data_IF_377918223197
#
_entry.id   IF_377918223197
#
_cell.length_a   1.000
_cell.length_b   1.000
_cell.length_c   1.000
_cell.angle_alpha   90.00
_cell.angle_beta   90.00
_cell.angle_gamma   90.00
#
_symmetry.space_group_name_H-M   'P 1'
#
loop_
_entity.id
_entity.type
_entity.pdbx_description
1 polymer ?
#
# COMPACT_ATOMS: atom_id res chain seq x y z
N UNK A 1 -4.30 9.89 8.77
CA UNK A 1 -5.40 10.75 8.80
C UNK A 1 -6.57 10.24 7.56
N UNK A 2 -7.73 9.40 8.45
CA UNK A 2 -8.78 8.61 7.18
C UNK A 2 -9.61 9.47 6.44
N UNK A 3 -9.63 9.85 5.50
CA UNK A 3 -10.54 10.42 4.86
C UNK A 3 -11.38 9.81 3.76
N UNK A 4 -12.84 10.15 4.39
CA UNK A 4 -14.18 9.27 3.87
C UNK A 4 -14.22 9.83 2.08
N UNK A 5 -14.04 9.04 1.28
CA UNK A 5 -13.87 9.07 -0.13
C UNK A 5 -15.46 9.42 -0.94
N UNK A 6 -15.87 10.16 -1.60
CA UNK A 6 -17.03 10.05 -2.76
C UNK A 6 -16.97 10.29 -4.16
N UNK A 7 -16.95 8.95 -4.40
CA UNK A 7 -16.61 8.52 -5.79
C UNK A 7 -17.34 9.78 -6.58
N UNK A 8 -16.22 10.36 -7.46
CA UNK A 8 -16.37 11.31 -8.41
C UNK A 8 -16.73 10.90 -10.16
N UNK A 9 -16.14 10.24 -10.84
CA UNK A 9 -16.13 9.41 -11.81
C UNK A 9 -15.53 8.42 -11.89
N UNK A 10 -16.25 7.39 -12.48
CA UNK A 10 -14.94 6.41 -12.97
C UNK A 10 -14.81 7.02 -14.28
N UNK A 11 -13.14 6.81 -14.47
CA UNK A 11 -12.60 7.61 -15.94
C UNK A 11 -12.55 6.44 -17.11
N UNK A 12 -13.42 6.68 -18.27
CA UNK A 12 -13.30 6.01 -19.07
C UNK A 12 -12.02 5.60 -19.87
N UNK A 13 -12.04 4.35 -20.46
CA UNK A 13 -10.54 3.20 -20.89
C UNK A 13 -10.13 4.16 -21.36
N UNK A 14 -10.50 5.11 -22.84
CA UNK A 14 -9.82 5.87 -23.47
C UNK A 14 -8.86 6.86 -23.27
N UNK A 15 -8.44 7.00 -21.70
CA UNK A 15 -7.65 8.19 -21.77
C UNK A 15 -6.94 7.67 -20.60
N UNK A 16 -6.10 5.83 -20.50
CA UNK A 16 -5.42 5.53 -19.99
C UNK A 16 -4.16 5.23 -19.98
N UNK A 17 -3.44 6.48 -20.98
CA UNK A 17 -2.13 6.17 -20.89
C UNK A 17 -1.12 6.60 -19.62
N UNK A 18 -0.63 5.90 -19.30
CA UNK A 18 0.33 5.63 -18.25
C UNK A 18 0.95 6.55 -17.66
N UNK A 19 1.84 7.11 -18.87
CA UNK A 19 2.35 8.22 -18.54
C UNK A 19 1.48 9.78 -18.20
N UNK A 20 0.70 9.67 -18.37
CA UNK A 20 -0.38 11.54 -18.26
C UNK A 20 -0.70 11.07 -16.88
N UNK A 21 -1.17 9.53 -16.63
CA UNK A 21 -2.32 10.18 -14.80
C UNK A 21 -0.90 9.46 -13.83
N UNK A 22 0.17 8.66 -14.25
CA UNK A 22 1.65 9.37 -13.43
C UNK A 22 1.76 10.65 -12.97
N UNK A 23 1.92 11.09 -14.18
CA UNK A 23 2.07 12.97 -13.96
C UNK A 23 1.02 13.48 -13.05
N UNK A 24 -0.78 13.18 -13.33
CA UNK A 24 -1.87 13.13 -12.66
C UNK A 24 -1.55 13.39 -10.94
N UNK A 25 -0.92 11.72 -11.01
CA UNK A 25 -0.53 11.45 -9.50
C UNK A 25 0.62 12.41 -8.73
N UNK A 26 1.53 12.58 -9.57
CA UNK A 26 2.64 13.06 -8.92
C UNK A 26 1.99 14.51 -9.05
N UNK A 27 1.78 15.06 -9.52
CA UNK A 27 1.05 16.68 -9.46
C UNK A 27 -0.06 17.10 -8.52
N UNK A 28 -0.31 15.99 -7.64
CA UNK A 28 -1.92 15.79 -6.87
C UNK A 28 -2.88 15.96 -7.08
N UNK A 29 -3.18 15.95 -8.62
CA UNK A 29 -4.33 16.56 -9.83
C UNK A 29 -4.90 15.03 -9.34
N UNK A 30 -5.00 13.77 -9.20
CA UNK A 30 -5.63 12.26 -9.16
C UNK A 30 -5.55 12.06 -7.87
N UNK A 31 -6.62 11.85 -7.02
CA UNK A 31 -6.78 11.52 -6.00
C UNK A 31 -7.70 9.57 -5.55
N UNK A 32 -7.02 8.53 -5.21
CA UNK A 32 -7.58 7.61 -5.70
C UNK A 32 -7.40 6.09 -5.71
N UNK A 33 -8.11 5.32 -6.15
CA UNK A 33 -7.30 3.86 -6.28
C UNK A 33 -7.51 3.37 -7.67
N UNK A 34 -6.41 2.89 -8.32
CA UNK A 34 -5.76 2.06 -9.60
C UNK A 34 -5.79 1.21 -9.56
N UNK A 35 -6.14 0.15 -10.25
CA UNK A 35 -5.63 -1.12 -10.98
C UNK A 35 -4.79 -0.85 -12.56
N UNK A 36 -3.43 -1.25 -11.18
CA UNK A 36 -2.58 -1.19 -12.82
C UNK A 36 -1.24 -2.35 -12.40
N UNK A 37 -0.65 -2.26 -13.74
CA UNK A 37 0.81 -3.83 -13.48
C UNK A 37 1.73 -2.63 -13.36
N UNK A 38 2.85 -2.75 -12.39
CA UNK A 38 3.81 -2.18 -11.42
C UNK A 38 4.34 -2.98 -12.12
N UNK A 39 5.86 -1.67 -12.98
CA UNK A 39 7.31 -3.15 -12.83
C UNK A 39 8.29 -1.53 -12.53
N UNK A 40 9.68 -2.15 -12.18
CA UNK A 40 10.73 -1.58 -11.45
C UNK A 40 11.28 -1.71 -12.74
N UNK A 41 11.87 -0.94 -13.49
CA UNK A 41 13.09 -0.82 -14.41
C UNK A 41 14.65 -1.19 -13.97
N UNK A 42 14.78 -1.63 -14.66
CA UNK A 42 16.39 -2.55 -14.76
C UNK A 42 17.40 -1.48 -13.73
N UNK A 43 17.60 -0.53 -14.29
CA UNK A 43 18.66 0.86 -13.81
C UNK A 43 17.88 0.79 -12.67
N UNK A 44 17.00 1.28 -12.59
CA UNK A 44 15.99 1.50 -10.53
C UNK A 44 16.73 0.34 -9.60
N UNK A 45 16.28 -0.99 -10.39
CA UNK A 45 16.30 -2.08 -9.85
C UNK A 45 18.13 -2.35 -9.28
N UNK A 46 19.26 -2.13 -10.26
CA UNK A 46 20.41 -2.02 -9.59
C UNK A 46 20.77 -1.13 -8.42
N UNK A 47 20.14 -0.29 -8.56
CA UNK A 47 20.46 0.92 -7.41
C UNK A 47 19.67 0.71 -6.20
N UNK A 48 19.42 0.15 -6.34
CA UNK A 48 18.24 -0.81 -4.91
C UNK A 48 18.41 -2.18 -4.60
N UNK A 49 19.06 -2.81 -5.55
CA UNK A 49 19.34 -4.13 -5.26
C UNK A 49 20.55 -4.16 -4.02
N UNK A 50 21.34 -3.91 -3.97
CA UNK A 50 21.81 -3.66 -2.79
C UNK A 50 21.38 -3.90 -1.38
N UNK A 51 19.78 -3.31 -1.05
CA UNK A 51 19.62 -3.38 -0.33
C UNK A 51 18.52 -4.64 0.03
N UNK A 52 18.24 -5.05 -0.67
CA UNK A 52 17.66 -6.64 -1.16
C UNK A 52 15.92 -5.99 -0.73
N UNK A 53 15.49 -5.19 -0.60
CA UNK A 53 14.00 -4.40 -0.58
C UNK A 53 13.40 -4.30 -1.64
N UNK A 54 12.58 -4.81 -2.41
CA UNK A 54 11.95 -4.46 -3.36
C UNK A 54 10.96 -3.66 -3.08
N UNK A 55 10.25 -2.55 -3.82
CA UNK A 55 9.53 -1.41 -3.03
C UNK A 55 7.97 -1.80 -3.51
N UNK A 56 7.68 -2.93 -4.59
CA UNK A 56 6.44 -3.36 -4.55
C UNK A 56 5.90 -4.04 -3.62
N UNK A 57 4.45 -3.92 -2.97
CA UNK A 57 4.63 -4.75 -2.13
C UNK A 57 3.02 -5.37 -2.65
N UNK A 58 2.99 -6.81 -2.30
CA UNK A 58 1.89 -7.54 -2.89
C UNK A 58 1.77 -8.57 -2.76
N UNK A 59 0.18 -9.65 -2.79
CA UNK A 59 0.11 -10.44 -2.09
C UNK A 59 0.10 -11.44 -2.84
N UNK A 60 0.96 -11.98 -2.22
CA UNK A 60 1.30 -14.05 -3.13
C UNK A 60 0.80 -15.38 -2.23
N UNK A 61 0.88 -15.88 -3.32
CA UNK A 61 0.36 -17.75 -2.75
C UNK A 61 2.24 -18.06 -3.06
N UNK A 62 2.27 -18.53 -1.70
CA UNK A 62 3.87 -19.32 -1.45
C UNK A 62 3.38 -20.90 -1.27
N UNK A 63 4.30 -21.33 -2.82
CA UNK A 63 4.09 -22.70 -2.70
C UNK A 63 5.64 -23.19 -2.45
N UNK A 64 5.67 -24.49 -2.27
CA UNK A 64 7.34 -25.24 -1.72
C UNK A 64 8.28 -25.12 -2.68
N UNK A 65 7.88 -24.86 -4.09
CA UNK A 65 8.87 -25.14 -5.11
C UNK A 65 9.14 -23.71 -5.32
N UNK A 66 8.84 -22.60 -4.44
CA UNK A 66 9.16 -21.16 -4.45
C UNK A 66 9.93 -21.14 -3.10
N UNK A 67 10.39 -22.11 -2.57
CA UNK A 67 10.84 -21.90 -0.99
C UNK A 67 12.56 -22.50 -1.31
N UNK A 68 13.53 -22.11 -0.41
CA UNK A 68 15.30 -22.81 -0.33
C UNK A 68 14.93 -23.84 0.92
N UNK A 69 15.96 -25.14 0.68
CA UNK A 69 15.36 -26.35 0.90
C UNK A 69 15.38 -25.98 3.24
N UNK A 70 16.58 -24.96 3.45
CA UNK A 70 16.02 -24.14 4.53
C UNK A 70 15.16 -23.70 4.91
N UNK A 71 14.17 -23.26 4.32
CA UNK A 71 12.95 -22.07 4.64
C UNK A 71 12.10 -23.64 4.83
N UNK A 72 11.95 -24.12 3.70
CA UNK A 72 10.98 -25.65 4.02
C UNK A 72 11.24 -26.51 4.51
N UNK A 73 12.23 -26.32 5.69
CA UNK A 73 12.93 -27.52 6.55
C UNK A 73 12.16 -26.48 8.25
N UNK A 74 12.59 -25.80 7.87
CA UNK A 74 11.87 -24.49 8.98
C UNK A 74 10.06 -24.23 9.02
N UNK A 75 9.63 -24.44 8.19
CA UNK A 75 7.72 -24.21 7.96
C UNK A 75 7.81 -25.77 8.56
N UNK A 76 8.20 -26.64 7.94
CA UNK A 76 7.56 -28.14 8.08
C UNK A 76 7.53 -28.61 9.63
N UNK A 77 8.79 -27.79 10.49
CA UNK A 77 9.37 -27.83 11.79
C UNK A 77 8.23 -27.37 12.19
N UNK A 78 7.69 -26.00 11.88
CA UNK A 78 6.25 -25.20 12.41
C UNK A 78 4.75 -26.02 12.65
N UNK A 79 4.89 -27.05 11.48
CA UNK A 79 3.54 -27.34 11.59
C UNK A 79 2.94 -26.77 10.58
N UNK A 80 3.24 -25.64 9.79
CA UNK A 80 2.41 -24.91 9.23
C UNK A 80 2.12 -25.47 7.43
N UNK A 81 0.89 -25.32 7.22
CA UNK A 81 0.63 -25.93 5.70
C UNK A 81 1.23 -24.95 4.74
N UNK A 82 1.57 -25.34 3.32
CA UNK A 82 1.74 -24.79 2.69
C UNK A 82 0.28 -25.17 1.64
N UNK A 83 0.28 -24.80 0.45
CA UNK A 83 0.42 -22.95 -0.10
C UNK A 83 -0.14 -22.18 1.15
N UNK A 84 0.49 -20.77 1.35
CA UNK A 84 0.03 -19.82 1.91
C UNK A 84 0.18 -18.63 1.69
N UNK A 85 -1.19 -17.93 1.74
CA UNK A 85 -1.16 -16.68 0.99
C UNK A 85 -0.54 -15.65 2.21
N UNK A 86 0.59 -14.81 1.66
CA UNK A 86 0.98 -13.87 2.44
C UNK A 86 1.51 -12.40 1.78
N UNK A 87 2.35 -11.50 2.09
CA UNK A 87 2.60 -10.66 1.60
C UNK A 87 4.38 -10.81 1.63
N UNK A 88 4.32 -10.38 0.33
CA UNK A 88 5.88 -10.20 -0.36
C UNK A 88 6.01 -8.97 -1.24
N UNK A 89 7.57 -8.66 -1.14
CA UNK A 89 8.24 -7.63 -1.62
C UNK A 89 8.47 -8.34 -3.07
N UNK A 90 8.18 -7.11 -4.14
CA UNK A 90 8.24 -7.39 -5.71
C UNK A 90 9.21 -6.45 -6.47
N UNK A 91 9.90 -6.82 -7.38
CA UNK A 91 10.46 -5.83 -8.30
C UNK A 91 8.92 -5.61 -9.51
N UNK A 92 7.89 -6.61 -9.74
CA UNK A 92 6.93 -6.33 -10.45
C UNK A 92 5.79 -6.93 -9.88
N UNK A 93 4.64 -6.63 -10.12
CA UNK A 93 3.19 -7.04 -9.93
C UNK A 93 2.25 -6.56 -11.03
N UNK A 94 0.93 -7.89 -11.01
CA UNK A 94 0.25 -7.59 -11.83
C UNK A 94 -1.07 -7.05 -11.39
N UNK A 95 -1.91 -6.49 -12.22
CA UNK A 95 -3.34 -5.98 -11.34
C UNK A 95 -3.25 -5.92 -9.63
N UNK A 96 -2.54 -4.73 -9.83
CA UNK A 96 -2.72 -4.48 -8.37
C UNK A 96 -3.24 -2.90 -7.93
N UNK A 97 -4.45 -2.84 -6.95
CA UNK A 97 -5.13 -2.17 -6.47
C UNK A 97 -4.22 -1.30 -5.67
N UNK A 98 -4.17 0.14 -5.89
CA UNK A 98 -3.22 0.70 -5.59
C UNK A 98 -3.89 1.84 -5.01
N UNK A 99 -3.34 2.36 -4.15
CA UNK A 99 -3.87 4.13 -3.46
C UNK A 99 -2.98 5.20 -4.38
N UNK A 100 -3.46 6.01 -4.68
CA UNK A 100 -2.76 6.96 -5.41
C UNK A 100 -1.47 7.68 -4.30
N UNK A 101 -1.47 8.02 -2.92
CA UNK A 101 -0.61 8.14 -2.55
C UNK A 101 0.65 7.44 -2.09
N UNK A 102 0.12 6.13 -1.87
CA UNK A 102 1.35 5.48 -2.36
C UNK A 102 1.96 5.19 -3.59
N UNK A 103 1.12 5.18 -4.39
CA UNK A 103 1.65 4.95 -5.97
C UNK A 103 2.30 6.33 -6.52
N UNK A 104 2.74 7.47 -5.60
CA UNK A 104 2.86 8.74 -5.67
C UNK A 104 4.57 8.75 -5.60
N UNK A 105 4.36 7.65 -3.91
CA UNK A 105 5.42 7.30 -3.33
C UNK A 105 6.52 6.38 -4.50
N UNK A 106 5.96 5.15 -5.27
CA UNK A 106 6.48 4.09 -5.85
C UNK A 106 6.96 5.10 -7.11
N UNK A 107 6.13 5.91 -7.77
CA UNK A 107 6.68 6.36 -9.28
C UNK A 107 7.47 7.47 -8.60
N UNK A 108 7.80 8.37 -7.62
CA UNK A 108 8.92 9.00 -7.21
C UNK A 108 10.46 8.38 -6.70
N UNK A 109 9.99 6.62 -6.71
CA UNK A 109 11.17 5.94 -6.43
C UNK A 109 11.88 5.22 -8.05
N UNK A 110 10.85 5.49 -9.08
CA UNK A 110 11.17 5.14 -10.24
C UNK A 110 10.72 4.25 -10.97
N UNK A 111 9.53 3.51 -9.67
CA UNK A 111 8.23 2.53 -10.34
C UNK A 111 7.62 3.07 -11.60
N UNK A 112 7.34 2.43 -12.79
CA UNK A 112 6.61 2.47 -13.34
C UNK A 112 4.96 1.57 -13.78
N UNK A 113 4.65 2.55 -13.95
CA UNK A 113 3.14 1.95 -14.73
C UNK A 113 2.73 1.16 -16.29
N UNK A 114 2.29 0.23 -16.23
CA UNK A 114 2.65 -0.18 -17.41
C UNK A 114 1.42 -0.15 -18.29
N UNK A 115 0.48 -1.19 -17.44
CA UNK A 115 -1.23 -1.57 -18.18
C UNK A 115 -2.11 -0.81 -16.67
N UNK A 116 -3.34 0.02 -17.04
CA UNK A 116 -4.31 0.41 -15.94
C UNK A 116 -5.36 -0.24 -16.68
N UNK A 117 -6.16 -0.99 -15.77
CA UNK A 117 -7.28 -1.71 -16.03
C UNK A 117 -8.65 -0.89 -15.27
N UNK A 118 -8.29 -0.29 -14.67
CA UNK A 118 -9.54 0.60 -13.50
C UNK A 118 -8.97 1.87 -12.97
N UNK A 119 -9.57 2.90 -13.07
CA UNK A 119 -9.55 4.11 -12.18
C UNK A 119 -10.75 4.66 -11.75
N UNK A 120 -10.32 4.82 -10.30
CA UNK A 120 -11.85 5.41 -9.17
C UNK A 120 -11.38 6.77 -8.73
N UNK A 121 -11.61 8.18 -9.00
CA UNK A 121 -11.70 8.99 -8.71
C UNK A 121 -12.19 9.57 -7.55
N UNK A 122 -11.34 9.94 -6.33
CA UNK A 122 -12.07 10.56 -5.58
C UNK A 122 -12.23 11.79 -4.78
N UNK A 123 -13.34 12.80 -4.38
CA UNK A 123 -12.65 14.00 -3.80
C UNK A 123 -12.51 13.75 -2.37
N UNK A 124 -11.54 13.88 -1.52
CA UNK A 124 -11.06 13.71 -0.54
C UNK A 124 -11.58 14.98 0.06
N UNK A 125 -12.46 14.88 1.55
CA UNK A 125 -12.88 15.44 2.41
C UNK A 125 -12.27 15.05 3.37
N UNK A 126 -12.31 15.87 5.28
CA UNK A 126 -11.57 15.53 5.90
C UNK A 126 -12.71 15.82 7.08
N UNK A 127 -13.66 14.55 6.84
CA UNK A 127 -14.92 14.98 7.87
C UNK A 127 -14.50 14.49 8.80
N UNK A 128 -13.40 13.35 9.50
CA UNK A 128 -13.28 12.48 10.78
C UNK A 128 -12.18 14.20 11.13
N UNK A 129 -11.61 14.98 10.75
CA UNK A 129 -10.53 15.64 11.23
C UNK A 129 -10.99 15.84 13.04
N UNK A 130 -11.83 16.06 13.47
CA UNK A 130 -12.26 16.25 14.78
C UNK A 130 -12.24 15.43 15.64
N UNK A 131 -12.98 14.45 14.96
CA UNK A 131 -12.59 12.97 15.87
C UNK A 131 -11.49 12.33 16.01
N UNK A 132 -10.63 12.91 14.64
CA UNK A 132 -9.13 12.06 14.78
C UNK A 132 -8.02 13.13 16.02
N UNK A 133 -8.33 14.26 16.06
CA UNK A 133 -8.01 15.22 16.90
C UNK A 133 -8.28 14.94 18.26
N UNK A 134 -9.26 14.97 18.32
CA UNK A 134 -9.94 14.24 19.69
C UNK A 134 -9.43 13.31 20.63
N UNK A 135 -8.87 12.06 19.51
CA UNK A 135 -8.25 11.07 20.03
C UNK A 135 -7.09 11.21 20.05
N UNK A 136 -6.30 11.82 18.96
CA UNK A 136 -4.87 11.89 19.34
C UNK A 136 -4.56 12.46 20.60
N UNK A 137 -5.74 13.85 20.87
CA UNK A 137 -5.41 14.62 22.58
C UNK A 137 -5.57 13.38 23.37
N UNK A 138 -6.77 12.87 23.65
CA UNK A 138 -6.68 12.08 25.03
C UNK A 138 -5.98 10.94 24.75
N UNK A 139 -5.04 10.57 23.44
CA UNK A 139 -3.72 9.80 23.75
C UNK A 139 -2.60 10.47 24.29
N UNK A 140 -2.12 11.55 23.88
CA UNK A 140 -1.58 12.28 24.31
C UNK A 140 -1.23 12.73 25.69
N UNK A 141 -2.93 13.33 25.98
CA UNK A 141 -2.92 13.36 27.43
C UNK A 141 -3.25 12.33 28.42
N UNK A 142 -3.47 10.67 28.10
CA UNK A 142 -3.16 9.50 28.81
C UNK A 142 -1.57 9.23 28.95
N UNK A 143 -0.65 9.38 27.93
CA UNK A 143 0.59 9.27 28.17
C UNK A 143 0.90 9.97 29.07
N UNK A 144 0.89 11.52 29.17
CA UNK A 144 1.17 12.37 30.12
C UNK A 144 0.81 11.82 31.62
N UNK A 145 -0.54 11.58 31.53
CA UNK A 145 -0.84 10.86 33.12
C UNK A 145 -0.90 9.39 33.02
N UNK A 146 0.18 8.59 33.34
CA UNK A 146 0.44 7.29 33.39
C UNK A 146 -0.89 6.25 34.02
N UNK A 147 -1.43 6.90 34.80
CA UNK A 147 -3.30 6.74 35.10
C UNK A 147 -4.59 6.22 34.54
N UNK A 148 -4.32 7.07 32.89
CA UNK A 148 -5.16 7.58 32.67
C UNK A 148 -4.89 6.55 31.20
N UNK A 149 -3.24 6.18 30.75
CA UNK A 149 -3.14 5.47 29.60
C UNK A 149 -3.63 3.91 28.84
N UNK A 150 -4.06 3.41 29.90
CA UNK A 150 -4.25 1.92 30.11
C UNK A 150 -5.93 1.99 29.72
N UNK A 151 -6.50 2.66 30.42
CA UNK A 151 -8.33 3.09 30.37
C UNK A 151 -8.65 3.13 28.95
N UNK A 152 -7.67 4.44 28.15
CA UNK A 152 -8.01 4.99 27.01
C UNK A 152 -7.45 3.93 25.82
N UNK A 153 -6.59 3.25 26.55
CA UNK A 153 -5.90 1.87 25.03
C UNK A 153 -7.24 1.34 25.51
N UNK A 154 -7.71 0.72 26.37
CA UNK A 154 -8.96 -0.55 25.90
C UNK A 154 -10.24 0.06 25.88
N UNK A 155 -10.38 1.10 25.62
CA UNK A 155 -11.72 2.01 25.48
C UNK A 155 -11.18 1.68 23.98
N UNK A 156 -10.53 2.57 23.17
CA UNK A 156 -10.66 3.20 21.67
C UNK A 156 -9.57 1.41 20.74
N UNK A 157 -9.59 0.44 21.24
CA UNK A 157 -8.62 -1.13 20.47
C UNK A 157 -9.23 -1.87 20.67
N UNK A 158 -10.06 -1.97 21.57
CA UNK A 158 -11.10 -3.22 21.56
C UNK A 158 -12.34 -2.92 20.85
#
# INVERSE_FOLDING_TARGET
MVTPFLPRAMIQKEKSDPDYISNLILTDQFFGFIETDLVTPPHIRAKYEHLNFPPIVRRETVTADMLSEYQLERILATNRKLPVKTVVNAWSGKRLLMFSPYLKFLLKLGVKMVNIKMMVQYTPHRCFSTFINKCVQGRIDAKQNKTKADTFKVTYYS
#
